data_IF_597976049526
#
_entry.id   IF_597976049526
#
_cell.length_a   1.000
_cell.length_b   1.000
_cell.length_c   1.000
_cell.angle_alpha   90.00
_cell.angle_beta   90.00
_cell.angle_gamma   90.00
#
_symmetry.space_group_name_H-M   'P 1'
#
loop_
_entity.id
_entity.type
_entity.pdbx_description
1 polymer ?
#
# COMPACT_ATOMS: atom_id res chain seq x y z
N UNK A 1 -39.21 -16.06 34.02
CA UNK A 1 -37.61 -16.51 32.86
C UNK A 1 -38.08 -15.80 31.85
N UNK A 2 -37.08 -15.24 31.75
CA UNK A 2 -36.65 -14.54 30.09
C UNK A 2 -36.57 -15.27 29.25
N UNK A 3 -37.33 -15.32 28.25
CA UNK A 3 -36.68 -15.92 26.98
C UNK A 3 -35.77 -14.97 26.19
N UNK A 4 -34.78 -15.33 26.64
CA UNK A 4 -33.46 -15.18 25.52
C UNK A 4 -33.99 -15.15 24.02
N UNK A 5 -34.19 -14.03 23.59
CA UNK A 5 -34.07 -14.20 21.88
C UNK A 5 -32.66 -14.18 21.12
N UNK A 6 -32.59 -15.28 20.95
CA UNK A 6 -31.82 -15.57 19.86
C UNK A 6 -32.02 -14.35 18.72
N UNK A 7 -30.99 -13.06 18.68
CA UNK A 7 -30.31 -12.42 17.58
C UNK A 7 -30.32 -13.24 16.30
N UNK A 8 -31.13 -13.33 15.51
CA UNK A 8 -30.58 -13.92 13.90
C UNK A 8 -29.83 -13.27 13.50
N UNK A 9 -29.23 -12.48 14.01
CA UNK A 9 -28.02 -11.42 13.05
C UNK A 9 -26.93 -11.90 13.97
N UNK A 10 -26.86 -12.99 14.41
CA UNK A 10 -25.49 -13.21 15.12
C UNK A 10 -25.32 -14.63 14.19
N UNK A 11 -26.61 -15.06 14.29
CA UNK A 11 -26.80 -16.47 13.00
C UNK A 11 -26.08 -16.07 11.45
N UNK A 12 -26.31 -15.05 10.80
CA UNK A 12 -25.76 -14.08 9.63
C UNK A 12 -24.40 -13.96 9.42
N UNK A 13 -23.96 -13.55 11.05
CA UNK A 13 -22.48 -13.37 10.69
C UNK A 13 -21.75 -14.81 11.06
N UNK A 14 -22.30 -15.67 11.76
CA UNK A 14 -22.07 -16.34 12.21
C UNK A 14 -20.26 -17.57 11.00
N UNK A 15 -21.05 -18.10 10.05
CA UNK A 15 -20.31 -18.13 8.93
C UNK A 15 -19.06 -17.47 8.75
N UNK A 16 -19.13 -16.14 8.39
CA UNK A 16 -17.82 -15.54 8.57
C UNK A 16 -17.22 -15.35 9.24
N UNK A 17 -17.67 -15.24 10.90
CA UNK A 17 -16.76 -15.00 11.92
C UNK A 17 -16.34 -16.58 11.95
N UNK A 18 -16.71 -17.84 12.07
CA UNK A 18 -16.13 -18.73 11.77
C UNK A 18 -14.95 -18.79 10.47
N UNK A 19 -14.88 -18.32 9.72
CA UNK A 19 -13.96 -18.52 8.34
C UNK A 19 -13.04 -17.65 9.01
N UNK A 20 -12.96 -16.31 9.50
CA UNK A 20 -11.90 -15.17 10.36
C UNK A 20 -11.14 -15.82 11.03
N UNK A 21 -11.88 -16.53 11.78
CA UNK A 21 -11.61 -16.90 13.18
C UNK A 21 -10.58 -18.45 12.71
N UNK A 22 -11.12 -19.29 11.56
CA UNK A 22 -9.88 -20.98 11.32
C UNK A 22 -9.05 -20.23 10.57
N UNK A 23 -9.06 -18.91 9.74
CA UNK A 23 -7.75 -18.43 8.83
C UNK A 23 -7.18 -17.73 8.93
N UNK A 24 -7.72 -16.56 10.17
CA UNK A 24 -6.81 -15.75 9.79
C UNK A 24 -5.93 -15.71 11.77
N UNK A 25 -7.33 -15.90 12.79
CA UNK A 25 -6.74 -15.85 14.25
C UNK A 25 -6.00 -17.03 14.54
N UNK A 26 -6.70 -18.58 14.33
CA UNK A 26 -6.03 -19.86 15.00
C UNK A 26 -4.87 -19.77 14.12
N UNK A 27 -4.28 -19.48 12.65
CA UNK A 27 -2.66 -19.51 12.36
C UNK A 27 -1.73 -18.41 13.05
N UNK A 28 -2.34 -17.60 13.13
CA UNK A 28 -2.34 -16.29 13.95
C UNK A 28 -1.56 -16.90 15.50
N UNK A 29 -2.15 -16.97 16.26
CA UNK A 29 -1.72 -17.78 17.29
C UNK A 29 -0.93 -18.75 17.26
N UNK A 30 -1.18 -19.59 16.42
CA UNK A 30 0.03 -20.66 16.31
C UNK A 30 1.21 -20.28 15.65
N UNK A 31 1.59 -18.89 15.17
CA UNK A 31 2.92 -18.21 14.45
C UNK A 31 3.12 -17.80 15.92
N UNK A 32 2.43 -17.16 16.65
CA UNK A 32 2.95 -16.71 18.25
C UNK A 32 3.44 -18.08 19.03
N UNK A 33 2.98 -19.28 19.46
CA UNK A 33 3.01 -20.14 19.77
C UNK A 33 4.32 -20.68 18.91
N UNK A 34 4.55 -21.25 17.89
CA UNK A 34 5.84 -21.75 17.40
C UNK A 34 7.29 -20.95 17.12
N UNK A 35 6.87 -19.33 17.48
CA UNK A 35 7.59 -18.76 17.83
C UNK A 35 8.66 -18.73 19.15
N UNK A 36 7.85 -19.68 20.09
CA UNK A 36 8.89 -19.49 21.06
C UNK A 36 9.39 -21.11 21.24
N UNK A 37 9.01 -22.14 20.02
CA UNK A 37 9.73 -23.36 19.51
C UNK A 37 10.65 -23.23 18.40
N UNK A 38 11.82 -24.71 18.48
CA UNK A 38 12.12 -25.09 17.08
C UNK A 38 11.44 -25.95 16.24
N UNK A 39 10.36 -25.14 16.15
CA UNK A 39 9.09 -25.58 14.98
C UNK A 39 9.63 -25.58 13.63
N UNK A 40 10.46 -26.00 12.69
CA UNK A 40 10.84 -25.71 11.02
C UNK A 40 9.82 -25.63 10.52
N UNK A 41 8.77 -25.79 10.45
CA UNK A 41 7.55 -26.49 9.83
C UNK A 41 7.36 -27.64 8.94
N UNK A 42 8.32 -28.59 9.21
CA UNK A 42 8.39 -29.77 8.87
C UNK A 42 8.55 -31.37 10.04
N UNK A 43 9.07 -30.79 10.72
CA UNK A 43 9.18 -31.88 11.86
C UNK A 43 8.18 -32.09 12.89
N UNK A 44 7.32 -33.04 13.25
CA UNK A 44 6.17 -33.07 14.03
C UNK A 44 6.44 -32.64 15.69
N UNK A 45 7.95 -33.12 15.54
CA UNK A 45 8.41 -32.91 17.17
C UNK A 45 9.21 -31.35 17.45
N UNK A 46 8.48 -30.96 18.13
CA UNK A 46 9.37 -29.53 18.48
C UNK A 46 9.14 -28.95 19.96
N UNK A 47 10.38 -28.38 20.32
CA UNK A 47 11.03 -28.53 21.65
C UNK A 47 10.49 -27.07 21.88
N UNK A 48 10.12 -26.29 23.38
CA UNK A 48 10.02 -25.05 23.77
C UNK A 48 11.39 -24.24 24.33
N UNK A 49 12.00 -23.28 22.98
CA UNK A 49 13.07 -23.19 23.47
C UNK A 49 13.00 -21.91 24.05
N UNK A 50 11.74 -21.20 24.38
CA UNK A 50 11.70 -19.97 25.03
C UNK A 50 11.80 -18.50 23.83
N UNK A 51 12.96 -17.78 24.28
CA UNK A 51 13.27 -16.19 23.44
C UNK A 51 14.74 -16.59 22.48
N UNK A 52 14.86 -17.88 22.07
CA UNK A 52 15.74 -18.01 21.64
C UNK A 52 15.93 -17.37 20.43
N UNK A 53 14.86 -17.63 19.42
CA UNK A 53 14.59 -17.15 18.04
C UNK A 53 14.47 -15.68 18.08
N UNK A 54 14.10 -15.10 19.38
CA UNK A 54 13.88 -13.75 19.25
C UNK A 54 15.59 -13.31 19.15
N UNK A 55 15.97 -13.80 20.11
CA UNK A 55 17.51 -13.09 20.31
C UNK A 55 18.55 -13.47 19.16
N UNK A 56 18.11 -14.81 18.66
CA UNK A 56 19.17 -14.71 17.22
C UNK A 56 18.79 -13.88 15.84
N UNK A 57 17.16 -13.34 15.92
CA UNK A 57 16.78 -12.34 15.45
C UNK A 57 17.35 -10.68 15.41
N UNK A 58 17.41 -10.14 16.71
CA UNK A 58 18.48 -9.15 16.98
C UNK A 58 19.48 -9.12 16.45
N UNK A 59 20.37 -10.40 16.27
CA UNK A 59 21.13 -10.64 16.00
C UNK A 59 21.47 -10.67 14.62
N UNK A 60 20.56 -10.92 13.88
CA UNK A 60 20.93 -11.07 12.05
C UNK A 60 20.70 -9.56 11.45
N UNK A 61 21.79 -9.51 10.59
CA UNK A 61 22.03 -7.83 10.16
C UNK A 61 20.97 -7.59 8.81
N UNK A 62 20.16 -8.97 8.74
CA UNK A 62 19.23 -9.17 7.34
C UNK A 62 18.44 -8.77 8.12
N UNK A 63 17.68 -8.66 8.90
CA UNK A 63 16.42 -7.97 10.16
C UNK A 63 16.92 -6.87 9.94
N UNK A 64 17.82 -6.33 11.12
CA UNK A 64 17.80 -4.80 10.46
C UNK A 64 17.65 -4.24 9.64
N UNK A 65 18.39 -4.82 8.12
CA UNK A 65 18.13 -4.45 6.97
C UNK A 65 17.35 -4.13 6.81
N UNK A 66 16.45 -5.32 6.74
CA UNK A 66 14.59 -4.83 6.11
C UNK A 66 14.05 -4.44 7.12
N UNK A 67 14.04 -4.21 8.22
CA UNK A 67 13.23 -3.14 8.93
C UNK A 67 13.35 -1.93 8.57
N UNK A 68 15.11 -1.28 8.23
CA UNK A 68 15.37 -0.15 7.67
C UNK A 68 14.45 0.40 6.64
N UNK A 69 14.44 -0.89 5.13
CA UNK A 69 14.02 -1.09 3.81
C UNK A 69 12.46 -0.54 4.05
N UNK A 70 11.58 -1.30 5.35
CA UNK A 70 10.55 -1.71 5.69
C UNK A 70 10.33 0.35 5.95
N UNK A 71 10.75 1.05 6.48
CA UNK A 71 10.61 2.37 7.44
C UNK A 71 10.65 3.18 6.03
N UNK A 72 11.52 2.65 5.36
CA UNK A 72 12.59 4.05 3.92
C UNK A 72 10.55 3.69 3.06
N UNK A 73 10.70 2.52 3.03
CA UNK A 73 9.02 2.68 1.75
C UNK A 73 7.92 2.79 2.77
N UNK A 74 7.82 2.39 3.96
CA UNK A 74 6.50 3.21 4.66
C UNK A 74 6.39 4.76 4.74
N UNK A 75 7.27 5.28 4.73
CA UNK A 75 7.40 6.65 4.80
C UNK A 75 7.45 7.23 3.47
N UNK A 76 8.01 7.12 2.24
CA UNK A 76 7.46 6.85 1.31
C UNK A 76 6.20 7.00 0.29
N UNK A 77 5.68 5.74 0.65
CA UNK A 77 4.17 5.20 0.62
C UNK A 77 2.83 6.25 1.47
N UNK A 78 3.47 6.40 2.77
CA UNK A 78 2.35 8.09 3.24
C UNK A 78 2.93 9.24 2.65
N UNK A 79 3.58 9.48 2.12
CA UNK A 79 4.02 10.82 2.28
C UNK A 79 3.63 10.86 0.60
N UNK A 80 4.55 10.28 -0.39
CA UNK A 80 4.27 10.70 -1.70
C UNK A 80 3.25 10.13 -2.81
N UNK A 81 2.44 9.46 -2.64
CA UNK A 81 1.22 9.09 -3.42
C UNK A 81 0.12 9.76 -2.66
N UNK A 82 0.25 9.96 -0.80
CA UNK A 82 -1.26 11.12 -0.56
C UNK A 82 -0.95 12.14 -0.90
N UNK A 83 0.55 12.71 -0.81
CA UNK A 83 0.27 13.90 -1.74
C UNK A 83 0.01 14.45 -2.54
N UNK A 84 0.63 13.57 -3.71
CA UNK A 84 -0.12 13.43 -4.89
C UNK A 84 -1.39 12.96 -5.20
N UNK A 85 -1.85 12.08 -4.91
CA UNK A 85 -3.17 11.86 -4.78
C UNK A 85 -4.16 12.91 -4.22
N UNK A 86 -3.74 13.79 -2.95
CA UNK A 86 -4.37 14.50 -2.29
C UNK A 86 -4.59 15.75 -3.51
N UNK A 87 -3.38 16.61 -4.25
CA UNK A 87 -3.09 17.41 -4.97
C UNK A 87 -3.92 17.30 -6.08
N UNK A 88 -4.14 15.81 -6.56
CA UNK A 88 -4.46 15.41 -7.75
C UNK A 88 -6.34 15.80 -7.93
N UNK A 89 -7.06 15.25 -6.10
CA UNK A 89 -8.17 15.30 -6.57
C UNK A 89 -8.91 16.49 -6.00
N UNK A 90 -7.84 17.96 -5.78
CA UNK A 90 -8.01 19.24 -5.60
C UNK A 90 -8.42 19.87 -6.93
N UNK A 91 -7.36 19.40 -7.60
CA UNK A 91 -7.75 20.07 -8.92
C UNK A 91 -8.54 19.46 -9.85
N UNK A 92 -8.88 18.22 -9.63
CA UNK A 92 -10.08 17.74 -9.83
C UNK A 92 -11.38 17.93 -9.70
N UNK A 93 -11.07 18.71 -8.05
CA UNK A 93 -12.47 19.30 -7.48
C UNK A 93 -12.71 20.40 -8.13
N UNK A 94 -12.08 21.52 -8.78
CA UNK A 94 -12.49 22.70 -9.36
C UNK A 94 -12.87 22.66 -10.98
N UNK A 95 -12.27 21.27 -11.53
CA UNK A 95 -13.05 20.74 -13.16
C UNK A 95 -14.23 19.96 -13.01
N UNK A 96 -15.40 21.14 -13.30
CA UNK A 96 -16.96 20.63 -13.28
C UNK A 96 -16.57 20.06 -14.89
N UNK A 97 -16.31 20.47 -15.60
CA UNK A 97 -17.01 20.02 -17.22
C UNK A 97 -15.93 18.95 -17.68
N UNK A 98 -14.61 19.30 -17.19
CA UNK A 98 -13.81 17.98 -17.96
C UNK A 98 -13.74 17.04 -16.63
N UNK A 99 -13.72 16.76 -15.77
CA UNK A 99 -13.41 16.24 -14.03
C UNK A 99 -13.57 14.44 -15.08
N UNK A 100 -14.20 14.40 -15.51
CA UNK A 100 -14.96 12.95 -15.87
C UNK A 100 -13.70 12.12 -17.03
N UNK A 101 -13.22 13.10 -18.08
CA UNK A 101 -12.23 12.65 -18.89
C UNK A 101 -10.39 12.35 -17.98
N UNK A 102 -10.26 13.24 -16.92
CA UNK A 102 -9.12 13.49 -16.22
C UNK A 102 -9.05 12.28 -15.33
N UNK A 103 -10.37 12.19 -14.79
CA UNK A 103 -10.60 10.79 -13.69
C UNK A 103 -10.13 9.67 -14.40
N UNK A 104 -10.94 9.71 -15.56
CA UNK A 104 -10.27 8.39 -16.40
C UNK A 104 -9.05 8.16 -17.07
N UNK A 105 -8.44 9.34 -16.79
CA UNK A 105 -6.92 9.44 -17.34
C UNK A 105 -6.06 8.94 -16.14
N UNK A 106 -6.84 9.52 -14.80
CA UNK A 106 -5.58 9.30 -13.87
C UNK A 106 -5.81 8.09 -13.17
N UNK A 107 -6.99 6.87 -13.40
CA UNK A 107 -6.85 5.76 -13.31
C UNK A 107 -6.37 4.78 -13.84
N UNK A 108 -5.70 5.09 -15.29
CA UNK A 108 -5.63 4.12 -15.93
C UNK A 108 -3.75 3.51 -15.22
N UNK A 109 -3.73 4.24 -13.97
CA UNK A 109 -1.97 3.21 -13.41
C UNK A 109 -2.39 2.14 -13.07
N UNK A 110 -3.75 2.57 -12.17
CA UNK A 110 -4.20 1.14 -10.79
C UNK A 110 -5.40 0.45 -11.77
N UNK A 111 -5.42 0.59 -13.25
CA UNK A 111 -6.38 -0.42 -13.77
C UNK A 111 -5.36 -1.35 -14.61
N UNK A 112 -4.12 -1.10 -14.28
CA UNK A 112 -3.25 -2.13 -15.09
C UNK A 112 -3.31 -3.18 -13.72
N UNK A 113 -3.38 -4.42 -14.00
CA UNK A 113 -2.74 -5.21 -13.56
C UNK A 113 -1.43 -5.59 -13.21
N UNK A 114 -1.46 -5.96 -11.93
CA UNK A 114 0.07 -5.77 -11.25
C UNK A 114 1.33 -6.36 -12.44
N UNK A 115 1.03 -7.38 -12.33
CA UNK A 115 1.99 -8.41 -13.16
C UNK A 115 2.03 -7.47 -14.77
N UNK A 116 1.46 -6.88 -14.98
CA UNK A 116 1.34 -5.95 -16.86
C UNK A 116 2.42 -4.65 -16.32
N UNK A 117 1.60 -3.94 -15.07
CA UNK A 117 2.44 -3.04 -14.47
C UNK A 117 4.03 -3.41 -13.96
N UNK A 118 4.36 -4.24 -13.79
CA UNK A 118 5.76 -4.61 -13.35
C UNK A 118 6.69 -5.45 -14.63
N UNK A 119 5.79 -5.81 -16.06
CA UNK A 119 6.46 -5.52 -17.23
C UNK A 119 6.48 -4.31 -18.07
N UNK A 120 5.97 -3.66 -17.87
CA UNK A 120 5.87 -1.71 -18.27
C UNK A 120 6.99 -1.71 -18.07
N UNK A 121 7.31 -1.31 -16.80
CA UNK A 121 7.93 -0.62 -16.04
C UNK A 121 9.70 -0.99 -16.37
N UNK A 122 9.94 -2.95 -16.37
CA UNK A 122 10.61 -3.30 -16.61
C UNK A 122 11.45 -3.40 -17.75
N UNK A 123 10.62 -3.64 -18.53
CA UNK A 123 10.83 -3.68 -20.54
C UNK A 123 10.49 -2.18 -20.89
N UNK A 124 10.13 -1.07 -20.47
CA UNK A 124 9.73 0.16 -21.38
C UNK A 124 10.55 0.84 -20.59
N UNK A 125 10.25 1.16 -19.07
CA UNK A 125 10.56 2.37 -18.53
C UNK A 125 12.11 1.81 -18.02
N UNK A 126 12.59 0.87 -17.64
CA UNK A 126 13.81 0.83 -17.27
C UNK A 126 14.95 0.11 -17.78
N UNK A 127 13.98 -0.40 -18.92
CA UNK A 127 15.36 -0.74 -20.35
C UNK A 127 16.73 -0.53 -20.49
N UNK A 128 17.53 -0.49 -20.48
CA UNK A 128 19.18 -0.43 -21.16
C UNK A 128 18.87 0.02 -22.34
N UNK A 129 17.96 -0.47 -23.02
CA UNK A 129 18.77 -0.60 -24.81
C UNK A 129 17.81 0.35 -25.28
N UNK A 130 16.24 0.17 -24.65
CA UNK A 130 14.95 0.71 -26.34
C UNK A 130 13.82 1.97 -24.77
N UNK A 131 14.27 1.69 -23.30
CA UNK A 131 13.48 2.56 -22.37
C UNK A 131 14.10 3.75 -22.24
N UNK A 132 12.79 4.19 -21.34
CA UNK A 132 13.35 6.32 -20.65
C UNK A 132 14.68 5.92 -20.21
N UNK A 133 15.02 4.82 -19.43
CA UNK A 133 16.02 5.49 -19.02
C UNK A 133 17.40 5.26 -20.63
N UNK A 134 17.29 4.32 -21.38
CA UNK A 134 18.05 4.69 -22.96
C UNK A 134 18.43 6.02 -23.17
N UNK A 135 17.32 6.06 -23.52
CA UNK A 135 16.93 7.50 -24.12
C UNK A 135 17.19 9.16 -23.34
N UNK A 136 17.13 8.81 -21.83
CA UNK A 136 17.84 10.03 -20.87
C UNK A 136 19.39 9.48 -21.00
N UNK A 137 20.12 8.67 -21.43
CA UNK A 137 21.14 8.22 -21.67
C UNK A 137 22.16 9.04 -23.05
N UNK A 138 21.23 9.23 -23.88
CA UNK A 138 21.44 10.06 -24.94
C UNK A 138 21.52 11.27 -24.63
N UNK A 139 20.99 12.21 -23.53
CA UNK A 139 20.81 13.29 -22.82
C UNK A 139 22.54 13.40 -22.40
N UNK A 140 22.98 12.20 -21.96
CA UNK A 140 24.33 12.74 -20.65
C UNK A 140 23.57 12.32 -19.73
N UNK A 141 22.42 11.69 -19.26
CA UNK A 141 21.93 11.68 -17.70
C UNK A 141 22.06 10.09 -17.90
N UNK A 142 23.19 9.16 -17.53
CA UNK A 142 23.07 7.86 -17.05
C UNK A 142 22.59 7.40 -15.75
N UNK A 143 21.58 7.14 -15.75
CA UNK A 143 20.85 6.65 -14.90
C UNK A 143 21.19 5.04 -14.35
N UNK A 144 22.31 4.41 -14.97
CA UNK A 144 22.39 3.38 -14.92
C UNK A 144 21.23 2.15 -14.95
N UNK A 145 21.34 0.66 -14.51
CA UNK A 145 19.89 0.01 -14.26
C UNK A 145 19.85 0.49 -13.06
N UNK A 146 18.28 1.13 -12.55
CA UNK A 146 17.65 1.12 -11.32
C UNK A 146 17.41 0.09 -10.75
N UNK A 147 17.65 -1.45 -10.86
CA UNK A 147 17.19 -2.67 -10.62
C UNK A 147 18.54 -3.12 -10.11
N UNK A 148 19.53 -2.80 -10.69
CA UNK A 148 20.89 -3.55 -10.41
C UNK A 148 21.58 -3.40 -9.05
N UNK A 149 21.51 -2.76 -8.11
CA UNK A 149 22.06 -2.13 -7.05
C UNK A 149 21.21 -1.96 -5.92
N UNK A 150 21.45 -2.90 -4.89
CA UNK A 150 20.58 -3.18 -3.37
C UNK A 150 19.81 -1.49 -3.24
N UNK A 151 20.62 -0.28 -3.35
CA UNK A 151 20.62 1.00 -3.06
C UNK A 151 19.21 1.40 -3.67
N UNK A 152 19.33 1.29 -5.04
CA UNK A 152 18.59 1.94 -5.82
C UNK A 152 17.35 1.14 -5.87
N UNK A 153 17.26 -0.39 -5.93
CA UNK A 153 16.19 -1.02 -6.10
C UNK A 153 14.94 -0.67 -5.15
N UNK A 154 15.47 -0.60 -4.17
CA UNK A 154 14.06 -0.36 -3.30
C UNK A 154 13.46 1.26 -3.80
N UNK A 155 14.53 2.25 -3.76
CA UNK A 155 13.72 3.31 -4.92
C UNK A 155 12.68 3.11 -6.41
N UNK A 156 13.54 2.30 -7.24
CA UNK A 156 12.94 1.84 -8.20
C UNK A 156 11.18 1.38 -8.19
N UNK A 157 11.48 0.41 -7.37
CA UNK A 157 10.13 -0.32 -6.56
C UNK A 157 8.95 0.27 -6.25
N UNK A 158 9.33 1.46 -5.29
CA UNK A 158 8.75 2.34 -4.51
C UNK A 158 8.60 3.07 -5.89
N UNK A 159 9.02 3.65 -6.41
CA UNK A 159 8.75 4.82 -7.60
C UNK A 159 7.46 4.17 -8.46
N UNK A 160 7.30 2.79 -8.85
CA UNK A 160 6.82 1.73 -9.19
C UNK A 160 5.14 1.56 -8.71
N UNK A 161 5.14 1.48 -7.10
CA UNK A 161 4.09 1.36 -6.55
C UNK A 161 3.44 2.63 -6.31
N UNK A 162 4.27 3.98 -6.01
CA UNK A 162 3.80 5.43 -6.02
C UNK A 162 2.86 5.11 -7.20
N UNK A 163 3.44 5.20 -8.55
CA UNK A 163 2.81 5.61 -9.97
C UNK A 163 1.48 4.69 -10.08
N UNK A 164 1.36 3.12 -9.41
CA UNK A 164 0.47 2.85 -9.20
C UNK A 164 -0.94 3.29 -8.34
N UNK A 165 -0.29 3.58 -7.18
CA UNK A 165 -1.02 3.67 -5.93
C UNK A 165 -1.91 5.32 -6.01
N UNK A 166 -1.11 6.29 -6.24
CA UNK A 166 -1.48 7.63 -5.86
C UNK A 166 -2.91 7.98 -6.99
N UNK A 167 -2.92 7.22 -8.03
CA UNK A 167 -3.99 7.47 -8.85
C UNK A 167 -5.56 6.94 -8.08
N UNK A 168 -5.50 5.50 -7.22
CA UNK A 168 -6.44 5.07 -6.59
C UNK A 168 -6.52 6.15 -5.36
N UNK A 169 -5.73 6.86 -5.11
CA UNK A 169 -6.03 7.59 -3.20
C UNK A 169 -6.65 9.02 -4.18
N UNK A 170 -6.26 9.00 -5.32
CA UNK A 170 -7.15 10.36 -6.68
C UNK A 170 -8.44 10.31 -6.09
N UNK A 171 -9.21 9.24 -6.37
CA UNK A 171 -10.59 8.85 -6.78
C UNK A 171 -10.99 9.00 -5.25
N UNK A 172 -10.16 7.99 -4.62
CA UNK A 172 -10.74 8.18 -2.72
C UNK A 172 -10.83 9.71 -2.36
N UNK A 173 -10.05 10.21 -2.52
CA UNK A 173 -10.17 12.01 -1.74
C UNK A 173 -10.90 12.44 -2.76
N UNK A 174 -11.00 12.29 -3.97
CA UNK A 174 -12.60 12.85 -4.95
C UNK A 174 -13.90 12.94 -4.00
N UNK A 175 -14.00 11.70 -4.40
CA UNK A 175 -15.11 10.91 -3.22
C UNK A 175 -15.40 11.62 -1.83
N UNK A 176 -14.42 11.86 -1.29
CA UNK A 176 -14.39 12.03 0.06
C UNK A 176 -15.13 13.72 -0.20
N UNK A 177 -13.62 14.06 -0.68
CA UNK A 177 -14.41 15.91 -0.68
C UNK A 177 -15.54 15.90 -1.65
N UNK A 178 -15.99 15.27 -2.39
CA UNK A 178 -17.52 15.52 -2.67
C UNK A 178 -18.51 15.48 -1.78
N UNK A 179 -17.94 14.67 -0.82
CA UNK A 179 -19.48 14.35 0.39
C UNK A 179 -19.44 15.32 1.22
N UNK A 180 -18.43 16.20 1.36
CA UNK A 180 -18.37 17.74 2.26
C UNK A 180 -19.76 18.25 2.49
N UNK A 181 -20.67 18.30 3.09
CA UNK A 181 -21.86 19.25 3.13
C UNK A 181 -21.64 20.79 3.36
N UNK A 182 -22.39 21.10 1.86
CA UNK A 182 -22.21 22.37 1.38
C UNK A 182 -22.52 23.72 2.52
N UNK A 183 -23.62 23.03 3.97
CA UNK A 183 -23.14 24.32 4.75
C UNK A 183 -22.37 24.25 5.75
N UNK A 184 -21.07 23.23 5.72
CA UNK A 184 -20.17 23.05 6.40
C UNK A 184 -18.47 24.23 5.48
N UNK A 185 -18.71 23.99 4.29
CA UNK A 185 -18.41 24.99 3.23
C UNK A 185 -18.67 26.38 3.23
N UNK A 186 -19.89 26.37 3.15
CA UNK A 186 -20.76 27.86 3.87
C UNK A 186 -19.98 28.71 5.25
N UNK A 187 -20.25 27.87 6.26
CA UNK A 187 -19.93 27.88 7.32
C UNK A 187 -17.95 28.75 7.21
N UNK A 188 -17.22 27.99 6.93
CA UNK A 188 -16.05 28.11 6.64
C UNK A 188 -15.44 29.01 6.03
N UNK A 189 -16.44 29.95 4.77
CA UNK A 189 -16.16 31.16 4.17
C UNK A 189 -16.84 32.20 5.27
N UNK A 190 -17.79 31.62 5.67
CA UNK A 190 -18.37 33.27 7.33
C UNK A 190 -17.27 33.61 7.84
N UNK A 191 -16.22 32.27 8.48
CA UNK A 191 -15.02 32.09 9.11
C UNK A 191 -14.00 33.18 8.06
N UNK A 192 -14.10 33.16 7.19
CA UNK A 192 -12.56 33.55 6.08
C UNK A 192 -11.76 32.83 6.16
N UNK A 193 -12.06 31.27 5.93
CA UNK A 193 -11.63 30.40 5.36
C UNK A 193 -11.51 31.03 3.91
N UNK A 194 -10.60 31.39 3.12
CA UNK A 194 -10.74 30.70 1.70
C UNK A 194 -10.15 29.91 0.85
N UNK A 195 -10.12 29.39 -0.82
CA UNK A 195 -10.21 28.02 -0.63
C UNK A 195 -8.87 27.79 -0.93
N UNK A 196 -7.89 27.97 0.01
CA UNK A 196 -6.99 26.88 0.28
C UNK A 196 -6.51 27.07 1.80
#
# INVERSE_FOLDING_TARGET
MKSKKINWNYLLIAPALLISVSVILLPGIMTIVYSFTDYNGISQNFNFIGLQNFKELFHDRIFFLAIRNNLIWTIMFITIPVCIGMLAAMLLLSRSKTRSIYQVAFLIPYVLAPAVNAMLWLNVIFSPVVGVVSFLKNFGIDLGSPLASMKSAIFACAGVDIWHYWSYLTVIYLAALRQTPTDQVEAARIDGCNGW
#
